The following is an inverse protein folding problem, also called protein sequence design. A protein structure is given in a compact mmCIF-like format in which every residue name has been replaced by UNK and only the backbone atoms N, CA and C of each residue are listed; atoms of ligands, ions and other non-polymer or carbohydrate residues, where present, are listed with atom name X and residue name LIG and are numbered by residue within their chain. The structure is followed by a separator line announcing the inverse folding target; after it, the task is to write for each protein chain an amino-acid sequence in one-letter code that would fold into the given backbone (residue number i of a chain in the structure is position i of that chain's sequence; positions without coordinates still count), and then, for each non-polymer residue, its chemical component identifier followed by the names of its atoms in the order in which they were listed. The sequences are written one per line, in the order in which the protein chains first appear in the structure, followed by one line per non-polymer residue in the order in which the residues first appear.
data_IF_438316579458
#
_entry.id   IF_438316579458
#
_cell.length_a   1.000
_cell.length_b   1.000
_cell.length_c   1.000
_cell.angle_alpha   90.00
_cell.angle_beta   90.00
_cell.angle_gamma   90.00
#
_symmetry.space_group_name_H-M   'P 1'
#
loop_
_entity.id
_entity.type
_entity.pdbx_description
1 polymer ?
#
# COMPACT_ATOMS: atom_id res chain seq x y z
N UNK A 1 14.03 4.75 -30.54
CA UNK A 1 13.02 4.88 -30.02
C UNK A 1 12.71 5.28 -28.60
N UNK A 2 12.39 6.59 -28.08
CA UNK A 2 12.37 6.30 -27.07
C UNK A 2 10.82 6.08 -26.89
N UNK A 3 10.23 6.36 -26.76
CA UNK A 3 8.89 5.37 -26.77
C UNK A 3 8.79 4.79 -26.18
N UNK A 4 9.28 3.42 -26.87
CA UNK A 4 9.12 2.27 -26.07
C UNK A 4 10.01 1.85 -25.18
N UNK A 5 9.89 3.04 -23.81
CA UNK A 5 11.02 2.42 -22.98
C UNK A 5 10.30 2.08 -22.02
N UNK A 6 9.60 2.39 -20.87
CA UNK A 6 8.96 1.31 -20.25
C UNK A 6 9.17 0.10 -19.70
N UNK A 7 8.79 -0.83 -20.25
CA UNK A 7 8.80 -2.39 -19.82
C UNK A 7 9.93 -3.18 -19.58
N UNK A 8 11.18 -2.94 -20.61
CA UNK A 8 12.36 -3.24 -20.30
C UNK A 8 13.38 -2.69 -19.10
N UNK A 9 12.68 -0.86 -19.67
CA UNK A 9 13.72 -0.34 -18.41
C UNK A 9 12.83 -0.88 -17.04
N UNK A 10 11.33 -0.55 -16.77
CA UNK A 10 11.21 -0.56 -15.54
C UNK A 10 11.77 -1.53 -14.66
N UNK A 11 12.17 -3.39 -15.91
CA UNK A 11 12.42 -4.62 -14.83
C UNK A 11 13.86 -4.26 -14.85
N UNK A 12 14.53 -3.53 -15.77
CA UNK A 12 16.24 -3.08 -15.39
C UNK A 12 16.02 -2.89 -14.16
N UNK A 13 15.27 -1.28 -13.96
CA UNK A 13 15.19 -0.42 -12.57
C UNK A 13 15.07 -1.57 -11.14
N UNK A 14 14.07 -2.33 -11.41
CA UNK A 14 13.73 -3.02 -10.55
C UNK A 14 14.48 -3.73 -10.16
N UNK A 15 15.44 -4.39 -11.00
CA UNK A 15 16.68 -5.70 -10.60
C UNK A 15 18.10 -4.78 -9.91
N UNK A 16 18.08 -3.58 -10.43
CA UNK A 16 18.80 -2.62 -9.85
C UNK A 16 18.34 -2.47 -8.45
N UNK A 17 17.22 -2.03 -8.15
CA UNK A 17 17.06 -2.14 -7.00
C UNK A 17 16.73 -3.21 -6.22
N UNK A 18 16.63 -4.53 -6.17
CA UNK A 18 17.04 -5.31 -5.22
C UNK A 18 18.22 -5.83 -5.12
N UNK A 19 19.29 -5.14 -6.29
CA UNK A 19 20.33 -5.31 -5.85
C UNK A 19 21.33 -4.64 -4.26
N UNK A 20 20.43 -3.10 -5.02
CA UNK A 20 20.59 -2.28 -3.50
C UNK A 20 20.03 -2.80 -2.33
N UNK A 21 19.40 -3.66 -2.06
CA UNK A 21 18.80 -3.88 -0.73
C UNK A 21 17.49 -3.48 -0.56
N UNK A 22 16.32 -3.35 -1.75
CA UNK A 22 15.57 -2.45 -1.52
C UNK A 22 14.70 -3.06 -0.12
N UNK A 23 14.68 -2.48 1.13
CA UNK A 23 13.84 -2.90 2.17
C UNK A 23 12.37 -3.55 2.00
N UNK A 24 11.72 -2.91 0.54
CA UNK A 24 9.79 -3.07 0.71
C UNK A 24 9.89 -4.73 -0.08
N UNK A 25 11.02 -4.71 -0.88
CA UNK A 25 10.83 -6.33 -1.30
C UNK A 25 11.12 -7.03 -0.36
N UNK A 26 11.95 -7.23 0.88
CA UNK A 26 12.06 -7.32 2.01
C UNK A 26 10.41 -7.42 2.56
N UNK A 27 10.04 -6.60 2.75
CA UNK A 27 8.67 -6.16 3.43
C UNK A 27 7.41 -7.33 2.71
N UNK A 28 7.62 -7.19 1.54
CA UNK A 28 6.44 -7.53 0.64
C UNK A 28 7.11 -9.33 0.61
N UNK A 29 7.79 -10.09 0.87
CA UNK A 29 7.88 -11.33 0.88
C UNK A 29 8.07 -12.19 2.69
N UNK A 30 7.79 -10.98 3.52
CA UNK A 30 7.48 -11.63 5.26
C UNK A 30 5.85 -11.12 5.82
N UNK A 31 5.50 -10.33 4.96
CA UNK A 31 4.30 -9.88 5.25
C UNK A 31 3.54 -10.88 4.51
N UNK A 32 2.38 -11.56 4.63
CA UNK A 32 1.46 -12.07 4.02
C UNK A 32 0.29 -11.35 4.22
N UNK A 33 0.00 -10.35 3.19
CA UNK A 33 -0.48 -9.23 3.05
C UNK A 33 -2.22 -9.62 2.71
N UNK A 34 -2.27 -10.55 2.10
CA UNK A 34 -3.80 -11.69 1.91
C UNK A 34 -4.31 -11.68 3.39
N UNK A 35 -3.08 -11.48 4.07
CA UNK A 35 -4.05 -12.56 5.49
C UNK A 35 -5.44 -10.71 5.53
N UNK A 36 -4.91 -9.83 5.60
CA UNK A 36 -5.58 -8.43 6.06
C UNK A 36 -6.72 -8.46 5.09
N UNK A 37 -7.17 -9.11 4.21
CA UNK A 37 -8.25 -8.72 2.99
C UNK A 37 -9.52 -8.52 4.15
N UNK A 38 -9.70 -10.24 4.46
CA UNK A 38 -10.99 -10.36 5.01
C UNK A 38 -11.28 -9.39 6.32
N UNK A 39 -10.94 -9.05 7.35
CA UNK A 39 -10.82 -8.44 8.22
C UNK A 39 -10.86 -6.71 7.04
N UNK A 40 -10.22 -6.35 6.64
CA UNK A 40 -10.69 -4.80 6.04
C UNK A 40 -11.60 -5.02 5.38
N UNK A 41 -12.10 -6.25 4.50
CA UNK A 41 -13.96 -6.11 4.13
C UNK A 41 -14.78 -5.93 5.51
N UNK A 42 -14.33 -7.10 6.49
CA UNK A 42 -15.48 -6.64 7.18
C UNK A 42 -15.66 -4.97 7.97
N UNK A 43 -14.24 -4.72 8.45
CA UNK A 43 -14.53 -3.34 8.81
C UNK A 43 -14.87 -2.65 8.43
N UNK A 44 -14.55 -2.58 6.61
CA UNK A 44 -15.63 -1.27 5.70
C UNK A 44 -17.04 -1.45 5.94
N UNK A 45 -17.76 -2.56 5.52
CA UNK A 45 -19.26 -3.10 5.85
C UNK A 45 -19.63 -2.51 7.39
N UNK A 46 -18.40 -2.39 8.47
CA UNK A 46 -19.06 -1.74 9.52
C UNK A 46 -19.05 -0.21 9.60
N UNK A 47 -18.19 0.40 8.58
CA UNK A 47 -18.04 2.04 7.97
C UNK A 47 -19.03 2.48 7.51
N UNK A 48 -19.41 3.71 7.49
CA UNK A 48 -20.31 4.68 6.36
C UNK A 48 -19.79 4.41 4.85
N UNK A 49 -18.61 3.59 5.27
CA UNK A 49 -17.89 3.57 3.47
C UNK A 49 -18.94 2.60 2.51
N UNK A 50 -19.46 1.81 3.29
CA UNK A 50 -19.97 0.26 2.47
C UNK A 50 -21.48 1.35 2.02
N UNK A 51 -21.28 2.37 1.95
CA UNK A 51 -23.32 3.18 2.12
C UNK A 51 -22.65 3.68 1.29
N UNK A 52 -21.48 4.01 0.25
CA UNK A 52 -20.90 5.09 -0.40
C UNK A 52 -20.79 4.19 -2.16
N UNK A 53 -20.34 2.61 -2.22
CA UNK A 53 -20.92 1.83 -3.13
C UNK A 53 -19.05 1.20 -2.91
N UNK A 54 -19.08 0.80 -4.16
CA UNK A 54 -17.14 -0.04 -4.12
C UNK A 54 -16.19 0.58 -4.24
N UNK A 55 -14.97 0.70 -3.42
CA UNK A 55 -13.57 1.33 -3.54
C UNK A 55 -13.24 1.39 -4.52
N UNK A 56 -12.35 2.49 -4.39
CA UNK A 56 -12.21 2.34 -6.29
C UNK A 56 -10.56 2.01 -6.32
N UNK A 57 -10.04 1.58 -4.85
CA UNK A 57 -8.82 0.57 -5.70
C UNK A 57 -8.88 -0.51 -3.98
N UNK A 58 -8.27 -1.35 -4.11
CA UNK A 58 -8.38 -2.61 -3.57
C UNK A 58 -8.14 -2.22 -2.07
N UNK A 59 -8.75 -2.93 -0.97
CA UNK A 59 -8.33 -3.51 0.37
C UNK A 59 -7.07 -3.35 0.95
N UNK A 60 -6.37 -4.04 0.10
CA UNK A 60 -5.04 -4.40 0.55
C UNK A 60 -3.86 -3.54 0.30
N UNK A 61 -4.10 -2.84 -1.22
CA UNK A 61 -3.21 -2.25 -1.76
C UNK A 61 -2.93 -0.08 -0.64
N UNK A 62 -4.68 -0.51 -0.22
CA UNK A 62 -4.85 0.92 0.38
C UNK A 62 -4.15 0.62 1.92
N UNK A 63 -4.68 -0.44 2.54
CA UNK A 63 -3.65 -0.96 3.83
C UNK A 63 -2.23 -0.49 3.36
N UNK A 64 -1.56 -1.03 2.93
CA UNK A 64 -0.33 -1.37 2.15
C UNK A 64 0.30 0.19 2.34
N UNK A 65 -0.55 1.34 1.48
CA UNK A 65 0.09 2.61 1.81
C UNK A 65 -0.16 3.36 3.30
N UNK A 66 -0.93 2.56 4.02
CA UNK A 66 -0.98 3.26 5.42
C UNK A 66 0.50 2.95 6.31
N UNK A 67 0.80 1.13 5.73
CA UNK A 67 1.48 0.80 6.32
C UNK A 67 3.19 1.77 6.06
N UNK A 68 2.74 1.98 4.98
CA UNK A 68 4.18 2.75 4.24
C UNK A 68 3.89 4.22 4.86
N UNK A 69 3.02 4.90 5.10
CA UNK A 69 2.62 6.15 6.01
C UNK A 69 3.32 5.81 7.44
N UNK A 70 3.22 4.43 7.93
CA UNK A 70 3.79 4.21 9.51
C UNK A 70 5.38 4.09 9.80
N UNK A 71 5.40 3.21 8.46
CA UNK A 71 7.10 2.95 8.36
C UNK A 71 7.76 4.56 8.25
N UNK A 72 7.24 5.21 7.23
CA UNK A 72 8.08 6.40 7.11
C UNK A 72 7.69 7.61 7.61
N UNK A 73 6.63 7.94 8.08
CA UNK A 73 6.33 9.04 8.61
C UNK A 73 5.45 10.21 7.72
N UNK A 74 4.94 9.29 6.66
CA UNK A 74 4.09 9.96 5.56
C UNK A 74 2.76 10.79 6.27
N UNK A 75 2.56 11.93 5.48
CA UNK A 75 1.65 12.57 5.48
C UNK A 75 0.39 11.93 4.62
N UNK A 76 -0.66 12.69 3.86
CA UNK A 76 -1.56 11.84 2.70
C UNK A 76 -1.57 12.12 1.58
N UNK A 77 -0.45 13.79 1.64
CA UNK A 77 0.26 14.44 0.66
C UNK A 77 1.66 13.92 0.40
N UNK A 78 2.20 13.39 1.40
CA UNK A 78 3.56 13.41 1.50
C UNK A 78 3.31 11.42 0.31
N UNK A 79 2.36 10.96 0.86
CA UNK A 79 2.40 9.82 0.04
C UNK A 79 1.70 9.35 -1.16
N UNK A 80 1.16 10.74 -1.87
CA UNK A 80 0.79 10.62 -2.72
C UNK A 80 1.62 11.13 -3.51
N UNK A 81 2.79 11.49 -3.42
CA UNK A 81 3.80 12.21 -4.09
C UNK A 81 4.91 10.93 -4.02
N UNK A 82 4.92 10.38 -2.81
CA UNK A 82 6.01 9.34 -2.63
C UNK A 82 5.48 8.28 -3.65
N UNK A 83 4.59 8.00 -3.68
CA UNK A 83 4.22 6.66 -4.64
C UNK A 83 4.37 6.85 -6.10
N UNK A 84 3.75 7.78 -6.70
CA UNK A 84 4.13 8.47 -7.87
C UNK A 84 5.53 8.68 -8.18
N UNK A 85 6.57 9.01 -7.45
CA UNK A 85 8.03 9.23 -7.68
C UNK A 85 8.94 8.28 -7.11
N UNK A 86 8.50 7.35 -6.19
CA UNK A 86 9.68 6.28 -6.60
C UNK A 86 9.16 4.82 -7.05
N UNK A 87 10.05 4.14 -7.98
CA UNK A 87 9.45 3.00 -8.23
C UNK A 87 9.40 1.86 -7.13
N UNK A 88 10.24 1.80 -5.96
CA UNK A 88 10.17 0.84 -4.74
C UNK A 88 8.76 0.88 -4.56
N UNK A 89 8.41 2.46 -4.40
CA UNK A 89 6.70 2.19 -3.81
C UNK A 89 6.21 1.59 -4.34
N UNK A 90 5.90 2.09 -5.78
CA UNK A 90 5.20 1.53 -7.18
C UNK A 90 5.12 -0.21 -6.89
N UNK A 91 6.58 -0.92 -6.94
CA UNK A 91 6.81 -2.25 -6.65
C UNK A 91 6.25 -2.76 -5.46
N UNK A 92 6.22 -1.92 -4.74
CA UNK A 92 5.78 -2.93 -3.14
C UNK A 92 4.35 -2.94 -3.05
N UNK A 93 3.39 -1.71 -3.75
CA UNK A 93 1.89 -2.09 -3.92
C UNK A 93 1.58 -2.47 -4.89
N UNK A 94 2.91 -2.80 -5.71
CA UNK A 94 1.96 -3.82 -7.30
C UNK A 94 1.54 -3.14 -8.32
N UNK A 95 1.59 -2.01 -8.21
CA UNK A 95 1.42 -0.64 -9.14
C UNK A 95 2.48 -0.64 -10.31
N UNK A 96 1.70 -0.83 -11.94
CA UNK A 96 2.51 -0.02 -12.95
C UNK A 96 2.58 0.80 -13.04
N UNK A 97 3.16 1.38 -13.95
CA UNK A 97 3.70 2.61 -14.16
C UNK A 97 2.56 3.71 -15.00
N UNK A 98 1.31 2.71 -15.86
CA UNK A 98 0.41 3.94 -15.81
C UNK A 98 -1.09 3.50 -15.15
N UNK A 99 -0.67 2.95 -13.82
CA UNK A 99 -1.76 2.79 -13.13
C UNK A 99 -2.20 3.87 -12.41
N UNK A 100 -3.36 4.34 -11.74
CA UNK A 100 -3.84 4.83 -10.70
C UNK A 100 -3.38 5.37 -9.76
N UNK A 101 -2.54 6.20 -9.21
CA UNK A 101 -2.07 6.34 -7.76
C UNK A 101 -3.33 6.97 -7.46
N UNK A 102 -3.91 6.16 -6.03
CA UNK A 102 -5.20 6.85 -4.99
C UNK A 102 -4.03 8.52 -4.62
N UNK A 103 -5.12 9.08 -4.17
CA UNK A 103 -5.00 10.55 -4.07
C UNK A 103 -4.82 10.51 -2.66
N UNK A 104 -4.48 11.78 -2.00
CA UNK A 104 -4.46 12.18 -0.68
C UNK A 104 -5.79 11.93 0.07
N UNK A 105 -6.67 12.14 -0.61
CA UNK A 105 -7.96 12.19 -0.21
C UNK A 105 -8.42 10.77 -0.17
N UNK A 106 -8.36 10.70 -1.26
CA UNK A 106 -8.65 8.61 -0.88
C UNK A 106 -8.61 7.43 -0.09
N UNK A 107 -6.56 8.29 0.85
CA UNK A 107 -6.02 7.71 1.45
C UNK A 107 -6.62 7.93 2.83
N UNK A 108 -7.01 9.33 2.86
CA UNK A 108 -7.70 9.65 4.29
C UNK A 108 -8.98 9.06 4.46
N UNK A 109 -9.74 8.72 3.27
CA UNK A 109 -11.14 8.59 3.02
C UNK A 109 -11.08 7.02 3.88
N UNK A 110 -9.89 6.23 2.83
CA UNK A 110 -9.69 4.74 3.79
C UNK A 110 -9.60 4.73 5.20
N UNK A 111 -8.41 5.75 5.52
CA UNK A 111 -8.26 5.07 6.93
C UNK A 111 -9.14 5.75 8.12
N UNK A 112 -9.85 6.58 7.63
CA UNK A 112 -11.43 7.10 8.03
C UNK A 112 -12.34 5.85 8.35
N UNK A 113 -12.34 5.58 7.41
CA UNK A 113 -13.76 4.16 7.44
C UNK A 113 -12.81 3.18 8.46
N UNK A 114 -11.87 2.75 8.29
CA UNK A 114 -11.20 2.09 9.08
C UNK A 114 -11.07 2.61 10.60
N UNK A 115 -11.01 4.08 10.94
CA UNK A 115 -10.86 3.95 12.14
C UNK A 115 -12.69 4.29 12.75
N UNK A 116 -13.63 4.80 12.18
CA UNK A 116 -14.83 4.77 12.80
C UNK A 116 -15.46 3.17 12.71
N UNK A 117 -14.62 2.32 12.04
CA UNK A 117 -14.77 0.41 11.93
C UNK A 117 -14.30 0.34 13.57
N UNK A 118 -13.51 0.91 14.25
CA UNK A 118 -12.57 0.82 15.66
C UNK A 118 -11.37 -0.61 15.12
N UNK A 119 -11.09 -0.14 13.84
CA UNK A 119 -10.20 -1.51 13.19
C UNK A 119 -8.65 -1.10 13.27
N UNK A 120 -8.38 -0.02 13.33
CA UNK A 120 -7.02 0.49 12.98
C UNK A 120 -5.99 -0.12 13.69
N UNK A 121 -6.33 -0.16 15.33
CA UNK A 121 -5.09 -0.68 16.13
C UNK A 121 -4.87 -2.45 16.16
N UNK A 122 -6.38 -2.42 16.01
CA UNK A 122 -6.48 -4.49 15.39
C UNK A 122 -5.53 -4.81 14.21
N UNK A 123 -5.55 -3.92 12.99
CA UNK A 123 -5.12 -4.25 11.77
C UNK A 123 -3.25 -4.15 12.24
N UNK A 124 -3.04 -2.37 12.58
CA UNK A 124 -1.63 -2.33 12.96
C UNK A 124 -1.31 -3.54 13.83
N UNK A 125 -1.82 -4.09 14.87
CA UNK A 125 -1.32 -4.68 15.85
C UNK A 125 -1.05 -6.00 15.28
N UNK A 126 -1.46 -6.78 14.44
CA UNK A 126 -1.32 -8.00 13.33
C UNK A 126 -0.23 -7.81 12.28
N UNK A 127 -0.22 -6.59 11.77
CA UNK A 127 1.15 -6.34 11.35
C UNK A 127 2.39 -6.44 11.79
N UNK A 128 2.26 -5.77 12.93
CA UNK A 128 3.67 -5.61 14.03
C UNK A 128 3.72 -7.25 14.08
N UNK A 129 2.76 -7.57 14.40
CA UNK A 129 2.89 -9.19 14.60
C UNK A 129 3.70 -9.66 13.87
N UNK A 130 3.53 -9.72 12.38
CA UNK A 130 3.96 -10.23 11.50
C UNK A 130 5.33 -9.95 11.34
N UNK A 131 5.70 -8.62 11.62
CA UNK A 131 7.10 -8.11 11.18
C UNK A 131 7.83 -8.49 12.36
N UNK A 132 7.54 -8.96 13.64
CA UNK A 132 8.17 -9.32 14.62
C UNK A 132 8.49 -10.99 14.29
N UNK A 133 7.84 -11.72 13.79
CA UNK A 133 7.88 -12.91 13.49
C UNK A 133 9.16 -13.13 12.33
N UNK A 134 8.76 -12.43 11.77
CA UNK A 134 10.25 -12.58 10.54
C UNK A 134 11.08 -11.90 11.03
N UNK A 135 11.87 -11.74 11.98
CA UNK A 135 12.99 -11.08 12.96
C UNK A 135 13.14 -10.03 12.58
#
# INVERSE_FOLDING_TARGET
MRGQAGFWDVDERYARLSEAGDPLEKLNAVVPWEVFRKPLAEALKRSDGAKGGRPPYDPVLMFKIMALQALYGLSDDQAEFQIQDRLSFMRFLGLGLGDRVPDAKTIWLFREHLTQAGAVENLFARFDKHLAMAG
#
